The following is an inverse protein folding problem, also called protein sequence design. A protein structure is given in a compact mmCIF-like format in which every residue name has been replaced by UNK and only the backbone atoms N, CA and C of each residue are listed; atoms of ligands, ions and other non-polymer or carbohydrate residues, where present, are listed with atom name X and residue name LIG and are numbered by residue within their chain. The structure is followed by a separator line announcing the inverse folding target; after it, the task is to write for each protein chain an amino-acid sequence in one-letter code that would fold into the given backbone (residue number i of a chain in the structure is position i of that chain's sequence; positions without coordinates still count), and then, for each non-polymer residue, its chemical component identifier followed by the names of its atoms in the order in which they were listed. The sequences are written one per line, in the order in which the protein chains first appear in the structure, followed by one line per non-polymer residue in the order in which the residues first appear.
data_IF_141844254606
#
_entry.id   IF_141844254606
#
_cell.length_a   1.000
_cell.length_b   1.000
_cell.length_c   1.000
_cell.angle_alpha   90.00
_cell.angle_beta   90.00
_cell.angle_gamma   90.00
#
_symmetry.space_group_name_H-M   'P 1'
#
loop_
_entity.id
_entity.type
_entity.pdbx_description
1 polymer ?
#
# COMPACT_ATOMS: atom_id res chain seq x y z
N UNK A 1 30.24 -69.12 28.28
CA UNK A 1 31.25 -70.10 28.17
C UNK A 1 32.59 -68.97 27.10
N UNK A 2 33.68 -68.68 27.97
CA UNK A 2 34.85 -68.92 27.62
C UNK A 2 35.40 -68.81 26.19
N UNK A 3 36.71 -68.04 26.25
CA UNK A 3 38.17 -67.93 26.20
C UNK A 3 38.48 -67.76 25.59
N UNK A 4 39.36 -66.78 24.96
CA UNK A 4 40.80 -66.52 25.29
C UNK A 4 42.02 -67.06 23.67
N UNK A 5 42.38 -65.81 23.68
CA UNK A 5 43.99 -65.22 23.15
C UNK A 5 44.38 -66.28 22.34
N UNK A 6 45.07 -65.74 21.60
CA UNK A 6 46.75 -65.41 21.48
C UNK A 6 47.41 -64.75 21.16
N UNK A 7 48.29 -64.34 21.34
CA UNK A 7 49.32 -63.50 21.31
C UNK A 7 50.74 -63.22 20.30
N UNK A 8 50.80 -62.42 19.95
CA UNK A 8 52.72 -61.69 19.71
C UNK A 8 52.88 -62.05 18.30
N UNK A 9 53.67 -61.11 17.60
CA UNK A 9 54.75 -60.61 17.40
C UNK A 9 54.93 -59.33 16.48
N UNK A 10 55.08 -58.37 15.92
CA UNK A 10 56.65 -57.74 16.64
C UNK A 10 56.80 -57.50 14.97
N UNK A 11 57.03 -56.03 14.50
CA UNK A 11 58.13 -55.34 13.83
C UNK A 11 57.69 -53.95 13.61
N UNK A 12 58.30 -53.35 14.00
CA UNK A 12 58.46 -51.98 14.06
C UNK A 12 59.04 -50.95 12.35
N UNK A 13 57.98 -50.38 11.93
CA UNK A 13 58.82 -49.50 10.60
C UNK A 13 57.48 -48.12 10.35
N UNK A 14 58.31 -47.13 10.62
CA UNK A 14 58.07 -45.76 10.52
C UNK A 14 57.11 -45.37 10.57
N UNK A 15 56.53 -44.58 11.42
CA UNK A 15 55.84 -42.87 11.46
C UNK A 15 56.54 -42.02 10.82
N UNK A 16 55.54 -42.03 9.55
CA UNK A 16 55.91 -40.99 8.74
C UNK A 16 54.07 -40.29 8.86
N UNK A 17 54.07 -39.22 9.98
CA UNK A 17 52.65 -38.04 10.06
C UNK A 17 52.92 -37.34 8.90
N UNK A 18 51.75 -37.61 8.40
CA UNK A 18 51.27 -36.70 7.36
C UNK A 18 50.10 -35.65 7.70
N UNK A 19 49.88 -34.78 8.35
CA UNK A 19 49.44 -33.60 9.39
C UNK A 19 48.28 -33.81 7.53
N UNK A 20 47.34 -33.79 7.10
CA UNK A 20 46.48 -33.36 6.58
C UNK A 20 46.40 -32.00 6.81
N UNK A 21 46.57 -30.88 6.59
CA UNK A 21 45.60 -29.35 6.89
C UNK A 21 44.80 -29.65 6.23
N UNK A 22 43.12 -29.47 7.28
CA UNK A 22 42.02 -29.19 6.86
C UNK A 22 41.80 -28.06 6.34
N UNK A 23 41.87 -27.91 4.87
CA UNK A 23 41.33 -26.41 4.57
C UNK A 23 40.26 -26.15 4.73
N UNK A 24 39.63 -24.55 5.64
CA UNK A 24 38.20 -24.90 6.01
C UNK A 24 37.49 -24.51 4.61
N UNK A 25 36.31 -25.51 4.14
CA UNK A 25 35.34 -25.77 3.41
C UNK A 25 34.75 -23.88 3.40
N UNK A 26 34.90 -23.39 2.45
CA UNK A 26 34.62 -22.52 1.56
C UNK A 26 33.32 -22.24 2.01
N UNK A 27 32.44 -21.57 2.78
CA UNK A 27 31.17 -21.33 2.80
C UNK A 27 31.01 -20.98 1.41
N UNK A 28 30.00 -21.59 0.68
CA UNK A 28 29.75 -20.98 -0.48
C UNK A 28 28.37 -20.17 0.02
N UNK A 29 28.86 -19.13 -0.43
CA UNK A 29 28.17 -17.75 -0.36
C UNK A 29 26.56 -18.27 -1.04
N UNK A 30 25.57 -17.99 -0.65
CA UNK A 30 24.39 -18.10 -0.86
C UNK A 30 24.02 -17.19 -2.26
N UNK A 31 23.53 -17.60 -2.71
CA UNK A 31 23.23 -16.59 -3.76
C UNK A 31 22.19 -15.77 -3.86
N UNK A 32 23.01 -14.26 -3.38
CA UNK A 32 21.91 -13.04 -2.94
C UNK A 32 21.32 -13.05 -4.32
N UNK A 33 19.97 -13.48 -4.16
CA UNK A 33 18.85 -12.71 -4.86
C UNK A 33 18.57 -11.24 -5.19
N UNK A 34 19.43 -10.82 -5.61
CA UNK A 34 20.02 -9.52 -5.53
C UNK A 34 18.32 -8.90 -6.48
N UNK A 35 17.37 -8.90 -6.29
CA UNK A 35 16.22 -8.36 -6.88
C UNK A 35 16.12 -6.98 -6.09
N UNK A 36 16.44 -5.73 -7.21
CA UNK A 36 16.21 -4.27 -6.84
C UNK A 36 14.77 -4.22 -5.71
N UNK A 37 15.44 -2.92 -5.37
CA UNK A 37 13.99 -2.91 -4.32
C UNK A 37 12.87 -2.54 -5.34
N UNK A 38 11.44 -2.02 -4.29
CA UNK A 38 10.93 -1.16 -5.17
C UNK A 38 10.82 0.20 -5.38
N UNK A 39 10.82 0.74 -7.00
CA UNK A 39 11.24 2.07 -7.16
C UNK A 39 10.30 3.23 -5.91
N UNK A 40 11.11 4.34 -6.12
CA UNK A 40 10.37 5.72 -5.51
C UNK A 40 10.47 6.61 -6.37
N UNK A 41 8.91 7.26 -5.43
CA UNK A 41 8.90 8.49 -7.01
C UNK A 41 8.53 9.94 -5.98
N UNK A 42 8.62 10.78 -6.08
CA UNK A 42 8.38 11.73 -5.34
C UNK A 42 6.86 12.05 -5.28
N UNK A 43 6.69 12.62 -3.74
CA UNK A 43 5.02 13.09 -3.51
C UNK A 43 5.15 14.10 -3.12
N UNK A 44 4.55 14.46 -5.07
CA UNK A 44 4.55 16.06 -5.16
C UNK A 44 5.45 17.10 -4.59
N UNK A 45 5.36 18.29 -3.88
CA UNK A 45 6.12 19.41 -3.46
C UNK A 45 6.39 18.82 -2.24
N UNK A 46 6.59 17.96 -1.96
CA UNK A 46 6.66 17.45 -0.28
C UNK A 46 8.09 16.90 0.25
N UNK A 47 8.77 16.99 -0.57
CA UNK A 47 10.14 16.55 -0.28
C UNK A 47 10.75 15.28 -0.29
N UNK A 48 9.36 14.11 0.07
CA UNK A 48 9.20 12.90 0.65
C UNK A 48 9.33 12.30 -1.12
N UNK A 49 9.64 11.32 -1.03
CA UNK A 49 9.78 10.31 -2.35
C UNK A 49 8.97 8.63 -1.55
N UNK A 50 7.82 8.23 -2.28
CA UNK A 50 7.43 6.96 -1.97
C UNK A 50 7.77 5.75 -2.53
N UNK A 51 7.56 4.84 -2.31
CA UNK A 51 7.70 3.51 -3.06
C UNK A 51 6.59 3.83 -4.05
N UNK A 52 6.88 3.26 -5.45
CA UNK A 52 5.38 3.11 -6.33
C UNK A 52 4.29 2.07 -6.18
N UNK A 53 4.44 1.13 -4.79
CA UNK A 53 3.52 0.54 -4.39
C UNK A 53 3.44 1.16 -3.05
N UNK A 54 1.68 0.92 -2.31
CA UNK A 54 1.99 1.22 -0.98
C UNK A 54 0.97 0.17 -0.41
N UNK A 55 1.40 -0.23 1.27
CA UNK A 55 1.30 -0.99 1.54
C UNK A 55 -0.57 -0.52 1.87
N UNK A 56 -1.35 -1.11 1.27
CA UNK A 56 -2.78 -1.37 2.06
C UNK A 56 -3.00 -2.01 3.38
N UNK A 57 -3.47 -1.41 4.56
CA UNK A 57 -3.31 -1.27 6.06
C UNK A 57 -4.72 -2.81 5.84
N UNK A 58 -5.37 -2.13 5.10
CA UNK A 58 -6.63 -3.46 4.89
C UNK A 58 -5.93 -4.83 4.91
N UNK A 59 -4.93 -5.44 4.54
CA UNK A 59 -4.55 -6.66 3.78
C UNK A 59 -4.27 -7.22 5.45
N UNK A 60 -4.10 -6.82 6.46
CA UNK A 60 -3.44 -7.04 7.87
C UNK A 60 -4.96 -6.99 8.52
N UNK A 61 -6.07 -6.62 8.20
CA UNK A 61 -7.77 -6.92 8.91
C UNK A 61 -7.77 -7.97 8.89
N UNK A 62 -8.34 -8.15 10.22
CA UNK A 62 -8.43 -9.54 10.89
C UNK A 62 -7.95 -10.83 10.44
N UNK A 63 -6.59 -10.59 10.06
CA UNK A 63 -5.32 -11.57 10.46
C UNK A 63 -4.62 -11.59 11.68
N UNK A 64 -4.16 -13.10 11.68
CA UNK A 64 -2.98 -13.07 13.14
C UNK A 64 -2.42 -11.96 13.16
N UNK A 65 -1.03 -11.70 14.49
CA UNK A 65 -0.35 -10.76 14.93
C UNK A 65 1.09 -11.09 13.72
N UNK A 66 0.98 -12.98 14.23
CA UNK A 66 2.32 -12.81 13.63
C UNK A 66 2.40 -12.72 11.86
N UNK A 67 0.88 -12.79 10.96
CA UNK A 67 0.97 -12.92 9.55
C UNK A 67 1.51 -11.31 9.24
N UNK A 68 0.70 -10.42 10.26
CA UNK A 68 0.84 -9.10 9.84
C UNK A 68 2.22 -8.92 9.73
N UNK A 69 2.90 -9.09 10.74
CA UNK A 69 4.19 -8.48 10.94
C UNK A 69 5.21 -9.39 9.88
N UNK A 70 4.71 -10.78 9.63
CA UNK A 70 5.52 -11.65 8.39
C UNK A 70 5.40 -10.66 6.87
N UNK A 71 4.53 -9.99 6.89
CA UNK A 71 3.75 -9.75 5.79
C UNK A 71 4.08 -7.80 5.50
N UNK A 72 4.35 -7.76 6.88
CA UNK A 72 4.51 -5.79 7.12
C UNK A 72 6.65 -6.17 6.67
N UNK A 73 6.71 -6.73 7.16
CA UNK A 73 9.04 -7.00 7.25
C UNK A 73 8.57 -7.19 5.63
N UNK A 74 8.28 -8.38 5.10
CA UNK A 74 8.44 -8.74 3.74
C UNK A 74 7.92 -7.38 2.49
N UNK A 75 7.24 -6.41 2.88
CA UNK A 75 6.71 -5.35 1.97
C UNK A 75 8.11 -4.57 2.48
N UNK A 76 8.90 -4.19 3.76
CA UNK A 76 10.06 -3.51 4.07
C UNK A 76 11.15 -3.86 3.32
N UNK A 77 11.18 -4.88 3.37
CA UNK A 77 12.49 -5.39 3.12
C UNK A 77 12.86 -5.87 1.24
N UNK A 78 11.12 -5.46 0.63
CA UNK A 78 11.47 -5.17 -0.46
C UNK A 78 11.29 -3.63 -0.78
N UNK A 79 11.21 -3.07 -0.27
CA UNK A 79 11.60 -1.41 -0.22
C UNK A 79 9.92 -0.81 -0.16
N UNK A 80 8.99 -1.37 -0.33
CA UNK A 80 7.85 -0.48 0.55
C UNK A 80 7.99 0.72 1.68
N UNK A 81 7.82 1.81 1.33
CA UNK A 81 8.07 2.93 2.74
C UNK A 81 6.72 3.47 2.95
N UNK A 82 6.07 3.23 2.17
CA UNK A 82 4.52 3.87 1.87
C UNK A 82 3.30 2.76 2.40
N UNK A 83 2.77 3.18 3.98
CA UNK A 83 1.95 2.17 4.41
C UNK A 83 0.45 3.78 4.79
N UNK A 84 -0.33 2.74 4.32
CA UNK A 84 -1.49 3.57 4.26
C UNK A 84 -2.74 2.70 5.06
N UNK A 85 -3.44 3.33 6.60
CA UNK A 85 -4.31 2.47 7.18
C UNK A 85 -5.76 3.45 7.37
N UNK A 86 -6.61 2.74 8.08
CA UNK A 86 -7.88 3.65 8.66
C UNK A 86 -8.67 3.17 9.17
N UNK A 87 -9.22 3.47 10.37
CA UNK A 87 -10.10 3.44 11.27
C UNK A 87 -11.13 2.12 11.08
N UNK A 88 -11.73 2.77 9.85
CA UNK A 88 -12.80 1.98 9.16
C UNK A 88 -12.30 0.61 8.77
N UNK A 89 -10.86 0.32 9.30
CA UNK A 89 -10.45 -1.67 8.60
C UNK A 89 -10.35 -2.26 9.68
N UNK A 90 -11.63 -2.63 10.75
CA UNK A 90 -11.51 -3.30 11.46
C UNK A 90 -10.45 -3.01 12.23
N UNK A 91 -9.68 -4.42 12.81
CA UNK A 91 -8.47 -4.31 13.55
C UNK A 91 -7.11 -3.96 13.08
N UNK A 92 -7.31 -3.74 11.73
CA UNK A 92 -5.82 -3.06 11.01
C UNK A 92 -4.77 -1.77 11.58
N UNK A 93 -5.44 -1.04 11.74
CA UNK A 93 -4.45 -0.14 12.99
C UNK A 93 -3.60 -0.63 14.27
N UNK A 94 -4.41 -1.33 15.27
CA UNK A 94 -3.44 -2.78 16.34
C UNK A 94 -2.57 -2.93 15.61
N UNK A 95 -2.86 -4.15 14.18
CA UNK A 95 -2.25 -5.37 13.58
C UNK A 95 -0.79 -4.30 12.94
N UNK A 96 -1.08 -3.32 12.45
CA UNK A 96 -0.43 -2.65 11.94
C UNK A 96 1.19 -2.15 12.66
N UNK A 97 0.05 -1.08 13.79
CA UNK A 97 0.91 -0.79 15.25
C UNK A 97 2.03 -1.35 15.55
N UNK A 98 1.99 -2.68 16.06
CA UNK A 98 2.50 -3.78 16.23
C UNK A 98 3.66 -4.14 15.47
N UNK A 99 3.33 -4.94 14.03
CA UNK A 99 4.34 -5.09 12.89
C UNK A 99 5.04 -3.97 12.77
N UNK A 100 5.07 -2.54 12.78
CA UNK A 100 5.91 -1.33 11.97
C UNK A 100 6.31 -0.70 13.61
N UNK A 101 6.40 -1.22 14.54
CA UNK A 101 7.68 -0.78 15.52
C UNK A 101 9.22 -1.24 15.31
N UNK A 102 9.35 -2.43 14.44
CA UNK A 102 10.90 -2.62 14.29
C UNK A 102 11.66 -1.20 12.88
N UNK A 103 10.32 -0.74 12.38
CA UNK A 103 10.25 -0.25 10.88
C UNK A 103 9.72 1.56 11.06
N UNK A 104 8.93 1.43 12.08
CA UNK A 104 8.51 2.89 12.14
C UNK A 104 9.32 4.27 11.56
N UNK A 105 10.80 4.08 11.92
CA UNK A 105 11.55 5.46 11.21
C UNK A 105 12.25 5.00 9.62
N UNK A 106 11.90 3.91 9.09
CA UNK A 106 11.81 3.29 7.79
C UNK A 106 10.85 4.29 6.94
N UNK A 107 9.73 4.25 7.62
CA UNK A 107 8.19 4.24 6.67
C UNK A 107 7.60 5.91 6.58
N UNK A 108 7.09 5.83 5.36
CA UNK A 108 5.78 7.06 6.03
C UNK A 108 4.53 6.34 6.38
N UNK A 109 3.69 6.80 7.00
CA UNK A 109 2.47 6.35 8.02
C UNK A 109 1.94 7.19 7.67
N UNK A 110 0.65 6.82 6.66
CA UNK A 110 -0.57 7.72 6.76
C UNK A 110 -1.85 7.06 7.37
N UNK A 111 -2.71 7.90 7.98
CA UNK A 111 -4.08 7.28 8.24
C UNK A 111 -5.00 8.03 7.84
N UNK A 112 -6.49 8.02 8.20
CA UNK A 112 -7.25 8.62 7.38
C UNK A 112 -8.63 8.76 8.85
N UNK A 113 -9.60 9.65 8.14
CA UNK A 113 -10.85 9.72 9.48
C UNK A 113 -11.73 10.34 8.79
N UNK A 114 -13.29 9.97 9.74
CA UNK A 114 -14.46 10.45 9.06
C UNK A 114 -15.43 11.25 9.87
N UNK A 115 -14.79 11.58 10.81
CA UNK A 115 -15.37 12.72 11.62
C UNK A 115 -15.43 14.31 11.29
N UNK A 116 -16.08 14.44 11.03
CA UNK A 116 -16.43 15.83 10.40
C UNK A 116 -16.56 17.14 11.55
N UNK A 117 -16.06 16.89 12.86
CA UNK A 117 -16.01 17.57 13.65
C UNK A 117 -14.74 18.20 14.40
N UNK A 118 -14.55 19.19 14.52
CA UNK A 118 -13.21 19.37 15.22
C UNK A 118 -13.28 18.02 16.78
N UNK A 119 -14.10 18.31 17.65
CA UNK A 119 -13.84 17.32 18.48
C UNK A 119 -14.10 15.82 18.23
N UNK A 120 -14.44 15.36 17.02
CA UNK A 120 -14.77 14.37 17.32
C UNK A 120 -13.44 13.84 16.44
N UNK A 121 -13.10 14.31 14.93
CA UNK A 121 -11.72 14.36 14.84
C UNK A 121 -10.36 14.00 15.32
N UNK A 122 -10.44 14.96 16.78
CA UNK A 122 -9.59 15.03 17.63
C UNK A 122 -9.32 13.79 18.23
N UNK A 123 -10.14 13.03 18.54
CA UNK A 123 -10.28 12.03 19.42
C UNK A 123 -10.31 10.47 18.73
N UNK A 124 -10.37 10.67 17.01
CA UNK A 124 -9.93 9.62 16.02
C UNK A 124 -8.24 9.67 15.96
N UNK A 125 -7.72 11.16 15.95
CA UNK A 125 -6.39 11.15 15.86
C UNK A 125 -5.86 10.41 17.14
N UNK A 126 -6.00 11.00 18.26
CA UNK A 126 -5.53 10.35 19.74
C UNK A 126 -5.28 8.41 19.57
N UNK A 127 -6.68 8.28 19.23
CA UNK A 127 -7.11 6.90 19.20
C UNK A 127 -6.04 6.07 17.83
N UNK A 128 -6.08 7.01 16.84
CA UNK A 128 -5.42 6.27 15.58
C UNK A 128 -3.76 6.29 16.16
N UNK A 129 -3.57 7.40 16.46
CA UNK A 129 -1.91 7.17 17.02
C UNK A 129 -1.69 6.41 18.01
N UNK A 130 -3.00 5.58 19.18
CA UNK A 130 -1.99 4.80 20.11
C UNK A 130 -2.57 3.59 19.40
N UNK A 131 -3.39 3.35 18.77
CA UNK A 131 -3.47 1.71 18.13
C UNK A 131 -2.32 1.54 17.54
N UNK A 132 -1.94 2.68 16.46
CA UNK A 132 -0.57 2.39 15.45
C UNK A 132 0.58 2.44 16.61
N UNK A 133 0.59 2.91 17.75
CA UNK A 133 1.64 3.34 18.74
C UNK A 133 2.73 3.73 18.15
N UNK A 134 2.30 4.93 17.80
CA UNK A 134 3.39 6.01 16.82
C UNK A 134 2.87 7.34 17.33
N UNK A 135 3.96 8.41 17.78
CA UNK A 135 3.89 9.80 18.47
C UNK A 135 3.52 10.43 17.16
N UNK A 136 3.58 10.32 15.85
CA UNK A 136 3.34 10.43 15.00
C UNK A 136 2.49 10.55 13.88
N UNK A 137 2.06 10.74 12.75
CA UNK A 137 1.48 10.29 11.49
C UNK A 137 2.40 11.24 10.05
N UNK A 138 2.84 10.36 9.22
CA UNK A 138 3.44 11.21 7.89
C UNK A 138 2.38 12.32 7.38
N UNK A 139 1.02 11.42 7.06
CA UNK A 139 0.26 11.93 6.33
C UNK A 139 -1.35 11.85 7.17
N UNK A 140 -2.12 12.75 7.17
CA UNK A 140 -3.31 12.29 7.86
C UNK A 140 -4.82 13.02 6.61
N UNK A 141 -5.57 12.06 6.43
CA UNK A 141 -6.31 12.34 5.08
C UNK A 141 -7.62 12.35 5.58
N UNK A 142 -8.42 13.32 5.17
CA UNK A 142 -10.27 13.07 5.12
C UNK A 142 -10.36 11.87 4.21
N UNK A 143 -11.30 11.07 4.67
CA UNK A 143 -11.27 9.82 4.21
C UNK A 143 -12.79 9.53 3.62
N UNK A 144 -12.44 9.19 1.84
CA UNK A 144 -13.71 8.92 1.47
C UNK A 144 -14.59 9.91 0.80
N UNK A 145 -14.00 11.34 0.81
CA UNK A 145 -15.41 12.41 0.63
C UNK A 145 -15.98 12.05 -0.61
N UNK A 146 -17.68 12.05 -0.38
CA UNK A 146 -18.30 12.01 -1.30
C UNK A 146 -19.27 12.66 -1.67
N UNK A 147 -19.17 13.77 -0.76
CA UNK A 147 -20.44 14.57 -0.84
C UNK A 147 -20.26 16.54 -0.73
N UNK A 148 -20.15 16.96 -1.27
CA UNK A 148 -20.11 18.58 -1.12
C UNK A 148 -20.52 19.02 0.15
N UNK A 149 -21.52 18.58 0.68
CA UNK A 149 -21.60 18.69 2.21
C UNK A 149 -20.74 18.23 3.62
N UNK A 150 -19.72 17.36 3.50
CA UNK A 150 -18.60 16.88 3.51
C UNK A 150 -17.50 17.82 3.58
N UNK A 151 -17.65 18.58 2.43
CA UNK A 151 -16.17 19.88 2.67
C UNK A 151 -17.17 20.72 3.39
N UNK A 152 -18.25 21.06 3.26
CA UNK A 152 -18.96 21.99 4.08
C UNK A 152 -19.12 22.09 5.61
N UNK A 153 -19.02 20.86 6.27
CA UNK A 153 -18.72 20.79 7.44
C UNK A 153 -17.04 20.74 7.92
N UNK A 154 -16.82 20.11 6.94
CA UNK A 154 -15.08 20.01 7.39
C UNK A 154 -14.35 21.35 7.78
N UNK A 155 -15.17 22.36 6.32
CA UNK A 155 -14.48 23.60 6.59
C UNK A 155 -15.59 24.99 7.66
N UNK A 156 -16.07 24.18 8.54
CA UNK A 156 -17.29 24.89 8.96
C UNK A 156 -16.19 25.57 10.26
N UNK A 157 -16.79 26.57 11.17
CA UNK A 157 -16.54 27.28 12.56
C UNK A 157 -16.51 25.53 13.68
N UNK A 158 -15.42 25.16 13.92
CA UNK A 158 -15.29 23.97 14.77
C UNK A 158 -15.59 22.65 13.49
N UNK A 159 -15.36 22.96 12.77
CA UNK A 159 -15.08 21.40 11.86
C UNK A 159 -13.42 20.87 12.19
N UNK A 160 -13.77 20.00 11.21
CA UNK A 160 -12.08 18.84 11.55
C UNK A 160 -11.29 19.66 10.59
N UNK A 161 -11.10 20.40 9.66
CA UNK A 161 -10.17 20.97 9.40
C UNK A 161 -9.04 21.84 10.75
N UNK A 162 -9.76 22.46 11.63
CA UNK A 162 -9.25 23.33 12.64
C UNK A 162 -8.15 22.31 13.43
N UNK A 163 -8.70 20.37 13.73
CA UNK A 163 -7.47 19.31 14.47
C UNK A 163 -6.88 19.39 13.37
N UNK A 164 -6.78 19.22 12.09
CA UNK A 164 -5.70 18.86 11.52
C UNK A 164 -4.71 19.77 11.31
N UNK A 165 -5.09 21.48 11.04
CA UNK A 165 -3.96 22.78 11.39
C UNK A 165 -3.32 22.68 12.66
N UNK A 166 -3.97 22.17 13.36
CA UNK A 166 -3.72 22.21 15.46
C UNK A 166 -2.39 20.86 15.20
N UNK A 167 -2.85 19.58 14.51
CA UNK A 167 -2.11 18.64 14.88
C UNK A 167 -1.12 18.75 14.04
N UNK A 168 -1.00 19.32 12.54
CA UNK A 168 0.18 19.65 12.08
C UNK A 168 1.32 21.18 12.90
N UNK A 169 0.62 21.70 13.16
CA UNK A 169 1.44 22.67 13.93
C UNK A 169 2.23 22.08 15.54
N UNK A 170 1.35 21.15 16.24
CA UNK A 170 1.99 20.68 17.07
C UNK A 170 3.13 19.56 16.56
N UNK A 171 3.35 19.18 15.37
CA UNK A 171 4.46 18.31 14.49
C UNK A 171 3.56 16.61 15.02
N UNK A 172 2.30 16.25 15.10
CA UNK A 172 1.37 15.43 15.19
C UNK A 172 1.08 14.50 13.76
N UNK A 173 1.22 15.52 12.95
CA UNK A 173 1.09 15.56 12.02
C UNK A 173 2.45 16.30 10.92
N UNK A 174 2.46 15.84 9.91
CA UNK A 174 3.85 16.30 8.65
C UNK A 174 3.16 16.86 7.76
N UNK A 175 1.81 16.53 6.90
CA UNK A 175 1.22 16.49 5.70
C UNK A 175 -0.32 16.00 5.66
N UNK A 176 -1.02 16.86 5.15
CA UNK A 176 -2.37 17.27 5.35
C UNK A 176 -2.98 16.78 3.51
N UNK A 177 -3.70 15.77 3.87
CA UNK A 177 -4.03 14.78 2.53
C UNK A 177 -6.00 14.78 2.81
N UNK A 178 -5.95 14.52 1.19
CA UNK A 178 -7.61 13.63 1.87
C UNK A 178 -8.00 12.67 0.41
N UNK A 179 -8.72 11.59 0.78
CA UNK A 179 -9.24 10.78 -0.61
C UNK A 179 -10.78 10.80 -0.44
N UNK A 180 -10.88 10.63 -2.27
CA UNK A 180 -12.46 11.03 -2.46
C UNK A 180 -12.24 10.40 -3.34
N UNK A 181 -14.31 9.88 -3.47
CA UNK A 181 -14.92 8.99 -4.44
C UNK A 181 -15.76 9.40 -5.33
N UNK A 182 -15.70 11.01 -5.34
CA UNK A 182 -16.47 11.84 -6.19
C UNK A 182 -15.70 12.80 -7.11
N UNK A 183 -15.44 13.24 -8.33
CA UNK A 183 -15.03 14.04 -9.13
C UNK A 183 -14.75 15.33 -8.50
N UNK A 184 -16.29 15.81 -8.79
CA UNK A 184 -16.68 17.46 -8.16
C UNK A 184 -16.22 17.14 -6.75
N UNK A 185 -16.61 16.84 -6.02
CA UNK A 185 -15.72 16.58 -4.33
C UNK A 185 -14.45 16.94 -4.17
N UNK A 186 -14.10 15.94 -5.19
CA UNK A 186 -12.37 16.51 -5.27
C UNK A 186 -11.62 17.35 -5.31
N UNK A 187 -12.52 17.78 -6.66
CA UNK A 187 -12.42 19.46 -7.50
C UNK A 187 -12.68 20.39 -6.04
N UNK A 188 -13.72 20.63 -5.18
CA UNK A 188 -13.91 21.11 -4.50
C UNK A 188 -13.34 21.19 -3.58
N UNK A 189 -12.49 20.33 -3.07
CA UNK A 189 -11.73 20.52 -1.56
C UNK A 189 -10.08 20.77 -1.97
N UNK A 190 -9.74 20.60 -3.79
CA UNK A 190 -8.70 21.61 -4.05
C UNK A 190 -8.53 22.80 -4.22
N UNK A 191 -9.98 23.28 -4.45
CA UNK A 191 -9.83 24.68 -4.09
C UNK A 191 -10.10 25.55 -3.01
N UNK A 192 -10.87 24.46 -1.85
CA UNK A 192 -10.69 25.04 -0.14
C UNK A 192 -9.26 25.52 0.36
N UNK A 193 -8.61 24.09 -0.17
CA UNK A 193 -7.44 24.05 0.91
C UNK A 193 -6.03 23.94 0.05
N UNK A 194 -4.71 24.09 0.22
CA UNK A 194 -3.78 23.61 -0.06
C UNK A 194 -3.27 22.21 0.54
N UNK A 195 -4.22 21.23 0.21
CA UNK A 195 -3.87 20.12 0.41
C UNK A 195 -2.45 19.22 -0.19
N UNK A 196 -1.63 18.74 0.50
CA UNK A 196 -0.47 18.14 0.52
C UNK A 196 -0.20 16.96 -0.73
N UNK A 197 -1.80 15.80 -0.35
CA UNK A 197 -1.77 14.63 -1.40
C UNK A 197 -3.15 14.74 -1.42
N UNK A 198 -2.95 14.03 -2.45
CA UNK A 198 -4.98 13.32 -2.76
C UNK A 198 -4.70 12.22 -2.80
N UNK A 199 -5.33 10.97 -2.42
CA UNK A 199 -5.70 9.14 -2.92
C UNK A 199 -7.08 9.05 -3.25
N UNK A 200 -6.88 8.61 -4.94
CA UNK A 200 -8.32 8.87 -5.94
C UNK A 200 -8.24 7.49 -6.60
N UNK A 201 -8.93 7.32 -6.73
CA UNK A 201 -9.35 6.23 -7.51
C UNK A 201 -9.23 6.31 -9.17
N UNK A 202 -8.26 5.76 -9.56
CA UNK A 202 -7.67 5.71 -11.12
C UNK A 202 -7.16 4.62 -11.80
N UNK A 203 -7.81 3.98 -12.80
CA UNK A 203 -7.78 3.07 -13.36
C UNK A 203 -8.72 2.52 -14.66
N UNK A 204 -8.12 1.92 -15.29
CA UNK A 204 -8.24 1.84 -16.77
C UNK A 204 -9.69 1.96 -17.23
N UNK A 205 -10.52 0.89 -16.23
CA UNK A 205 -12.10 1.16 -16.57
C UNK A 205 -13.07 2.05 -16.22
N UNK A 206 -12.40 3.46 -15.00
CA UNK A 206 -12.50 4.42 -15.44
C UNK A 206 -12.60 5.61 -15.93
N UNK A 207 -11.46 5.46 -16.32
CA UNK A 207 -10.88 6.30 -17.29
C UNK A 207 -11.94 6.20 -18.76
N UNK A 208 -11.54 4.52 -19.18
CA UNK A 208 -12.33 4.47 -20.37
C UNK A 208 -13.57 4.58 -20.51
N UNK A 209 -14.43 4.19 -19.56
CA UNK A 209 -15.80 4.34 -20.14
C UNK A 209 -16.61 4.91 -19.14
N UNK A 210 -16.17 5.44 -17.99
CA UNK A 210 -16.91 7.00 -17.22
C UNK A 210 -15.99 7.95 -17.11
N UNK A 211 -14.95 8.25 -17.59
CA UNK A 211 -14.50 9.67 -17.78
C UNK A 211 -14.53 9.85 -16.25
N UNK A 212 -14.19 9.40 -15.38
CA UNK A 212 -14.04 9.75 -14.15
C UNK A 212 -11.95 9.42 -13.83
N UNK A 213 -11.86 10.70 -13.46
CA UNK A 213 -10.72 10.91 -12.73
C UNK A 213 -9.40 11.75 -13.54
N UNK A 214 -9.68 11.74 -14.67
CA UNK A 214 -8.33 12.35 -15.89
C UNK A 214 -8.56 14.31 -15.27
N UNK A 215 -9.60 14.84 -15.00
CA UNK A 215 -10.17 16.52 -14.52
C UNK A 215 -9.06 16.32 -13.08
N UNK A 216 -9.59 15.44 -12.51
CA UNK A 216 -8.52 15.50 -10.70
C UNK A 216 -7.38 15.04 -11.20
N UNK A 217 -6.86 14.08 -11.83
CA UNK A 217 -5.24 13.85 -12.19
C UNK A 217 -4.61 15.26 -12.05
N UNK A 218 -5.19 16.18 -13.44
CA UNK A 218 -4.47 17.10 -13.79
C UNK A 218 -5.04 18.67 -13.20
N UNK A 219 -5.89 18.57 -12.03
CA UNK A 219 -5.63 19.74 -11.13
C UNK A 219 -4.77 19.53 -10.04
N UNK A 220 -4.89 18.08 -9.58
CA UNK A 220 -3.67 17.51 -8.78
C UNK A 220 -2.16 18.22 -8.78
N UNK A 221 -2.18 17.64 -10.21
CA UNK A 221 -0.82 17.97 -11.05
C UNK A 221 -0.44 19.00 -11.11
N UNK A 222 -1.53 20.62 -11.57
CA UNK A 222 -1.56 22.01 -11.64
C UNK A 222 -0.94 22.42 -10.47
N UNK A 223 -1.33 21.51 -9.32
CA UNK A 223 -1.32 22.28 -7.60
C UNK A 223 0.26 21.32 -7.22
N UNK A 224 0.86 21.03 -7.70
CA UNK A 224 2.09 19.98 -7.65
C UNK A 224 2.11 18.92 -6.20
N UNK A 225 0.62 18.94 -5.84
CA UNK A 225 0.27 17.78 -5.26
C UNK A 225 0.92 16.13 -5.28
N UNK A 226 1.07 15.50 -4.22
CA UNK A 226 1.17 14.11 -3.96
C UNK A 226 -0.24 12.85 -4.68
N UNK A 227 0.00 12.63 -5.51
CA UNK A 227 -0.96 11.76 -5.90
C UNK A 227 -0.65 10.07 -5.84
N UNK A 228 -1.73 9.62 -4.89
CA UNK A 228 -1.55 8.31 -4.84
C UNK A 228 -2.68 7.57 -5.36
N UNK A 229 -2.66 6.33 -5.87
CA UNK A 229 -3.83 5.60 -7.08
C UNK A 229 -4.29 4.62 -5.36
N UNK A 230 -5.85 4.63 -5.44
CA UNK A 230 -6.50 3.59 -5.23
C UNK A 230 -7.28 2.37 -6.33
N UNK A 231 -7.53 1.77 -6.36
CA UNK A 231 -8.76 0.79 -6.95
C UNK A 231 -7.98 0.30 -8.55
N UNK A 232 -6.60 0.63 -8.49
CA UNK A 232 -6.30 0.28 -9.55
C UNK A 232 -5.96 -0.80 -10.49
N UNK A 233 -6.46 -1.91 -9.25
CA UNK A 233 -6.66 -3.61 -10.66
C UNK A 233 -8.56 -3.89 -10.22
N UNK A 234 -9.27 -3.10 -10.09
CA UNK A 234 -10.28 -2.37 -10.14
C UNK A 234 -11.51 -3.04 -11.42
N UNK A 235 -11.90 -3.88 -11.76
CA UNK A 235 -12.62 -3.78 -12.67
C UNK A 235 -14.23 -3.14 -12.89
N UNK A 236 -14.85 -3.95 -11.94
CA UNK A 236 -16.46 -3.44 -11.50
C UNK A 236 -17.08 -3.99 -10.18
N UNK A 237 -18.43 -3.85 -10.37
CA UNK A 237 -18.92 -3.72 -8.88
C UNK A 237 -19.38 -5.62 -9.06
N UNK A 238 -19.51 -6.14 -7.63
CA UNK A 238 -19.97 -7.52 -7.38
C UNK A 238 -21.66 -7.36 -8.31
N UNK A 239 -21.80 -8.59 -8.78
CA UNK A 239 -23.43 -8.99 -9.21
C UNK A 239 -24.47 -8.74 -7.79
N UNK A 240 -25.25 -8.57 -7.85
CA UNK A 240 -26.15 -8.31 -6.90
C UNK A 240 -26.40 -10.02 -6.16
N UNK A 241 -25.78 -11.57 -6.72
CA UNK A 241 -25.40 -12.75 -6.61
C UNK A 241 -24.25 -13.28 -5.64
N UNK A 242 -23.34 -12.50 -6.36
CA UNK A 242 -21.85 -12.57 -5.76
C UNK A 242 -21.87 -11.33 -4.38
N UNK A 243 -22.49 -10.49 -4.46
CA UNK A 243 -22.02 -9.08 -3.37
C UNK A 243 -21.72 -9.36 -1.85
N UNK A 244 -22.44 -10.80 -1.32
CA UNK A 244 -21.71 -11.16 -0.05
C UNK A 244 -21.26 -12.62 -0.30
N UNK A 245 -20.99 -13.46 -1.55
CA UNK A 245 -20.24 -14.38 -1.44
C UNK A 245 -19.47 -14.17 -2.66
N UNK A 246 -18.00 -13.89 -2.24
CA UNK A 246 -17.28 -14.33 -3.08
C UNK A 246 -15.41 -14.30 -2.94
N UNK A 247 -14.88 -14.57 -3.43
CA UNK A 247 -13.35 -15.26 -2.75
C UNK A 247 -12.56 -13.81 -2.55
N UNK A 248 -12.89 -12.63 -2.64
CA UNK A 248 -12.23 -11.41 -1.84
C UNK A 248 -13.06 -11.01 -1.06
N UNK A 249 -13.27 -10.99 0.51
CA UNK A 249 -13.74 -10.47 1.00
C UNK A 249 -13.34 -9.03 1.99
N UNK A 250 -12.23 -9.18 1.28
CA UNK A 250 -11.58 -7.56 1.88
C UNK A 250 -12.13 -6.46 0.50
N UNK A 251 -12.46 -6.86 -0.50
CA UNK A 251 -13.02 -6.21 -1.89
C UNK A 251 -14.69 -5.95 -2.05
N UNK A 252 -15.03 -4.37 -2.28
CA UNK A 252 -15.78 -4.37 -1.46
C UNK A 252 -17.11 -4.26 -3.42
N UNK A 253 -15.50 -4.32 -4.72
CA UNK A 253 -15.70 -4.44 -5.84
C UNK A 253 -15.43 -5.57 -6.24
N UNK A 254 -15.52 -6.11 -7.82
CA UNK A 254 -14.65 -7.23 -8.41
C UNK A 254 -13.32 -6.60 -9.06
N UNK A 255 -12.76 -7.13 -8.59
CA UNK A 255 -11.32 -6.92 -8.91
C UNK A 255 -11.38 -7.27 -10.73
N UNK A 256 -9.99 -6.56 -11.33
CA UNK A 256 -9.60 -7.28 -12.35
C UNK A 256 -8.87 -9.18 -12.42
N UNK A 257 -9.41 -10.00 -13.47
CA UNK A 257 -8.96 -10.94 -13.45
C UNK A 257 -7.64 -11.37 -13.22
N UNK A 258 -7.11 -12.23 -11.97
CA UNK A 258 -6.23 -12.43 -11.52
C UNK A 258 -5.69 -13.65 -12.46
N UNK A 259 -3.68 -13.32 -13.43
CA UNK A 259 -3.17 -12.56 -12.80
C UNK A 259 -3.19 -11.52 -13.22
N UNK A 260 -3.16 -11.55 -14.52
CA UNK A 260 -3.03 -11.39 -15.76
C UNK A 260 -3.72 -9.83 -16.02
N UNK A 261 -4.91 -9.56 -16.37
CA UNK A 261 -5.73 -8.64 -16.28
C UNK A 261 -5.37 -7.83 -15.09
N UNK A 262 -5.55 -7.75 -14.45
CA UNK A 262 -4.83 -7.19 -12.77
C UNK A 262 -3.27 -6.38 -12.99
N UNK A 263 -2.39 -7.35 -13.26
CA UNK A 263 -1.05 -6.97 -13.84
C UNK A 263 -1.03 -5.80 -14.55
N UNK A 264 -2.09 -5.80 -15.86
CA UNK A 264 -1.61 -4.91 -16.93
C UNK A 264 -2.47 -3.86 -16.31
N UNK A 265 -3.41 -3.74 -15.16
CA UNK A 265 -4.42 -2.94 -15.04
C UNK A 265 -3.65 -2.04 -13.64
N UNK A 266 -2.68 -2.60 -13.01
CA UNK A 266 -1.85 -1.73 -12.22
C UNK A 266 -0.40 -1.44 -12.87
N UNK A 267 -0.62 -1.91 -14.15
CA UNK A 267 0.92 -1.65 -14.99
C UNK A 267 0.29 -0.42 -15.21
N UNK A 268 -0.91 -0.27 -15.90
CA UNK A 268 -1.64 1.11 -16.53
C UNK A 268 -1.93 2.33 -15.90
N UNK A 269 -1.85 2.10 -14.28
CA UNK A 269 -2.22 2.72 -13.11
C UNK A 269 -0.96 3.43 -12.67
N UNK A 270 -0.02 2.82 -12.98
CA UNK A 270 1.37 3.42 -12.36
C UNK A 270 2.27 3.75 -13.38
N UNK A 271 1.74 3.74 -14.55
CA UNK A 271 1.89 4.59 -15.86
C UNK A 271 1.15 5.98 -15.62
N UNK A 272 0.04 6.00 -15.13
CA UNK A 272 -0.23 7.24 -15.00
C UNK A 272 0.54 8.28 -14.38
N UNK A 273 0.93 9.66 -14.43
CA UNK A 273 1.73 10.67 -13.38
C UNK A 273 1.37 10.90 -12.09
N UNK A 274 1.52 9.78 -11.58
CA UNK A 274 0.88 9.55 -10.30
C UNK A 274 2.18 8.99 -9.28
N UNK A 275 2.57 9.37 -8.04
CA UNK A 275 3.78 8.84 -6.61
C UNK A 275 3.05 7.03 -6.80
N UNK A 276 2.42 6.80 -6.48
CA UNK A 276 2.01 5.68 -5.96
C UNK A 276 0.71 5.11 -6.08
N UNK A 277 0.65 3.56 -6.20
CA UNK A 277 -0.41 2.99 -5.90
C UNK A 277 -0.68 1.88 -5.07
N UNK A 278 -2.03 1.54 -4.40
CA UNK A 278 -2.55 0.96 -3.43
C UNK A 278 -3.05 -0.42 -4.26
N UNK A 279 -2.45 -1.17 -3.90
CA UNK A 279 -3.16 -2.47 -4.38
C UNK A 279 -4.28 -3.24 -3.53
N UNK A 280 -5.50 -3.96 -3.46
CA UNK A 280 -6.33 -4.24 -2.98
C UNK A 280 -5.79 -4.94 -1.55
N UNK A 281 -7.08 -5.13 -0.88
CA UNK A 281 -6.60 -5.57 0.38
C UNK A 281 -6.36 -7.07 0.43
N UNK A 282 -6.58 -8.36 -0.71
CA UNK A 282 -6.40 -9.27 -0.89
C UNK A 282 -5.34 -9.75 -0.59
N UNK A 283 -4.52 -10.63 -0.21
CA UNK A 283 -2.88 -11.07 0.00
C UNK A 283 -2.33 -10.99 -1.03
N UNK A 284 -3.00 -11.99 -2.36
CA UNK A 284 -2.53 -12.40 -3.50
C UNK A 284 -2.60 -11.56 -4.25
N UNK A 285 -3.39 -10.23 -4.51
CA UNK A 285 -3.16 -9.14 -5.42
C UNK A 285 -1.66 -7.99 -4.43
N UNK A 286 -2.06 -8.45 -3.56
CA UNK A 286 -1.34 -7.28 -2.81
C UNK A 286 0.46 -7.91 -3.50
N UNK A 287 0.46 -9.15 -2.94
CA UNK A 287 1.74 -9.97 -3.66
C UNK A 287 2.02 -9.60 -4.88
N UNK A 288 0.86 -9.37 -5.74
CA UNK A 288 1.28 -9.24 -7.41
C UNK A 288 1.71 -7.46 -7.23
N UNK A 289 1.10 -7.20 -6.52
CA UNK A 289 1.57 -5.70 -6.99
C UNK A 289 3.03 -5.46 -6.34
N UNK A 290 3.10 -5.92 -5.50
CA UNK A 290 4.66 -5.79 -4.73
C UNK A 290 5.68 -6.59 -5.97
N UNK A 291 5.21 -7.49 -6.91
CA UNK A 291 6.30 -8.06 -7.87
C UNK A 291 6.23 -7.42 -9.27
N UNK A 292 5.01 -6.73 -9.35
CA UNK A 292 4.79 -5.87 -10.55
C UNK A 292 5.80 -4.59 -9.89
N UNK A 293 5.85 -3.97 -9.11
CA UNK A 293 6.29 -2.93 -8.32
C UNK A 293 7.73 -3.02 -8.46
N UNK A 294 8.67 -4.12 -8.07
CA UNK A 294 10.60 -4.80 -8.17
C UNK A 294 10.54 -4.66 -9.59
N UNK A 295 9.46 -5.23 -10.75
CA UNK A 295 9.64 -5.16 -12.22
C UNK A 295 9.12 -4.54 -13.11
N UNK A 296 8.63 -2.81 -12.58
CA UNK A 296 7.92 -1.92 -12.78
C UNK A 296 8.57 -1.80 -14.50
N UNK A 297 7.61 -1.50 -15.13
CA UNK A 297 7.91 -1.11 -16.60
C UNK A 297 6.54 -0.34 -16.80
N UNK A 298 6.99 0.87 -17.61
CA UNK A 298 5.08 1.38 -18.13
C UNK A 298 4.57 0.15 -19.15
N UNK A 299 3.43 0.35 -18.85
CA UNK A 299 2.30 -0.34 -20.46
C UNK A 299 2.59 -0.06 -21.61
N UNK A 300 2.87 -1.09 -22.56
CA UNK A 300 2.96 -0.47 -24.27
C UNK A 300 1.74 0.00 -24.28
N UNK A 301 1.45 0.76 -25.75
CA UNK A 301 0.89 1.14 -26.32
C UNK A 301 -0.41 -0.13 -27.20
N UNK A 302 0.05 -1.33 -27.59
CA UNK A 302 -0.70 -2.34 -27.33
C UNK A 302 -1.03 -2.68 -26.54
N UNK A 303 -0.50 -2.72 -25.52
CA UNK A 303 -1.06 -3.38 -23.94
C UNK A 303 -2.17 -2.29 -23.54
N UNK A 304 -2.51 -1.24 -23.67
CA UNK A 304 -3.16 -0.34 -23.49
C UNK A 304 -4.10 -0.25 -23.95
N UNK A 305 -4.56 -0.74 -25.59
CA UNK A 305 -5.14 -0.73 -26.45
C UNK A 305 -6.01 -2.19 -26.04
N UNK A 306 -5.69 -3.17 -25.79
CA UNK A 306 -5.83 -4.52 -25.48
C UNK A 306 -6.92 -4.16 -24.29
N UNK A 307 -6.01 -3.49 -23.19
CA UNK A 307 -7.15 -3.41 -21.90
C UNK A 307 -8.10 -2.50 -22.03
N UNK A 308 -8.02 -1.83 -22.76
CA UNK A 308 -9.28 -0.80 -23.00
C UNK A 308 -10.23 -1.44 -23.85
N UNK A 309 -9.91 -2.22 -24.82
CA UNK A 309 -10.89 -3.22 -25.17
C UNK A 309 -11.90 -3.81 -24.56
N UNK A 310 -10.82 -4.55 -23.55
CA UNK A 310 -11.25 -5.42 -22.70
C UNK A 310 -11.94 -4.78 -21.75
N UNK A 311 -11.76 -3.37 -21.99
CA UNK A 311 -13.21 -2.81 -20.61
C UNK A 311 -14.35 -2.34 -21.05
N UNK A 312 -14.36 -2.56 -22.43
CA UNK A 312 -15.69 -2.23 -22.95
C UNK A 312 -17.06 -2.73 -22.71
N UNK A 313 -17.90 -1.94 -22.67
CA UNK A 313 -19.28 -2.16 -21.64
C UNK A 313 -19.05 -2.74 -20.46
N UNK A 314 -17.94 -2.81 -19.50
CA UNK A 314 -18.25 -2.88 -18.37
C UNK A 314 -18.44 -1.88 -17.68
N UNK A 315 -19.37 -2.03 -16.69
CA UNK A 315 -20.15 -1.12 -15.84
C UNK A 315 -18.91 -0.58 -14.55
N UNK A 316 -18.27 0.47 -14.76
CA UNK A 316 -17.57 1.37 -13.51
C UNK A 316 -17.91 1.50 -12.45
N UNK A 317 -17.20 1.22 -11.49
CA UNK A 317 -17.45 1.21 -10.28
C UNK A 317 -17.68 2.57 -9.62
N UNK A 318 -17.43 3.73 -10.30
CA UNK A 318 -17.91 5.13 -9.83
C UNK A 318 -18.25 5.67 -11.48
N UNK A 319 -19.56 6.88 -11.14
CA UNK A 319 -19.94 7.23 -12.18
C UNK A 319 -19.78 9.16 -11.86
N UNK A 320 -19.31 9.66 -13.23
CA UNK A 320 -19.69 11.27 -13.17
C UNK A 320 -21.11 11.48 -12.72
N UNK A 321 -21.06 12.49 -11.61
CA UNK A 321 -22.24 12.61 -11.18
C UNK A 321 -23.25 12.21 -10.44
N UNK A 322 -22.66 11.03 -9.94
CA UNK A 322 -23.19 10.06 -9.01
C UNK A 322 -23.16 10.60 -7.71
N UNK A 323 -23.78 10.97 -6.65
CA UNK A 323 -23.67 11.63 -5.27
C UNK A 323 -25.10 10.76 -4.39
#
# INVERSE_FOLDING_TARGET
MERREFLKSGTAAGLMSSARILEPLAQAEQPTNNVAPIPKRALGKTGEKLSIIGFAGIVVMENSPSFASNIVAEAVDRGINYFDVAPTYGNAQERLGLALQPHRDKVFLACKEEDWSKEGSAKLLEESMRLLRTDHLDLYQFHALSKVTDLDQIFAPKGAMETFEAAKKAGKVRFIGFSAHSVEVALGAMDRYPFDTILFPINFVLYSQAKFGPQVLEKARQKEMGIMALKGMAKTTWSAAAKNDHPHPKCWYEPAAFPDEAAMGLRWTLSQPITAAIPPGDERYFRLGMDIGQNFHPITESEQQQLIAGATGVNPIFHLGAV
#
